data_IF_428949061643
#
_entry.id   IF_428949061643
#
_cell.length_a   1.000
_cell.length_b   1.000
_cell.length_c   1.000
_cell.angle_alpha   90.00
_cell.angle_beta   90.00
_cell.angle_gamma   90.00
#
_symmetry.space_group_name_H-M   'P 1'
#
loop_
_entity.id
_entity.type
_entity.pdbx_description
1 polymer ?
#
# COMPACT_ATOMS: atom_id res chain seq x y z
N UNK A 1 14.59 -6.24 2.92
CA UNK A 1 13.35 -6.34 1.93
C UNK A 1 12.48 -5.87 2.03
N UNK A 2 11.72 -6.41 3.16
CA UNK A 2 10.14 -5.06 3.21
C UNK A 2 10.19 -3.98 2.55
N UNK A 3 11.71 -3.10 3.41
CA UNK A 3 11.74 -2.47 3.39
C UNK A 3 11.70 -1.34 1.75
N UNK A 4 13.00 -1.96 1.47
CA UNK A 4 13.14 -1.80 0.10
C UNK A 4 11.59 -2.27 -0.95
N UNK A 5 10.91 -2.71 -0.65
CA UNK A 5 9.76 -3.23 -1.21
C UNK A 5 8.73 -1.79 -1.31
N UNK A 6 8.69 -1.65 0.17
CA UNK A 6 7.83 -0.02 0.36
C UNK A 6 8.54 0.87 -0.40
N UNK A 7 9.74 1.10 -0.15
CA UNK A 7 10.52 2.08 -0.85
C UNK A 7 10.80 2.69 -2.65
N UNK A 8 10.59 1.22 -3.07
CA UNK A 8 10.69 0.85 -4.62
C UNK A 8 9.06 1.27 -5.05
N UNK A 9 8.01 0.92 -4.42
CA UNK A 9 6.40 2.00 -4.69
C UNK A 9 6.23 3.08 -4.09
N UNK A 10 7.62 3.75 -3.31
CA UNK A 10 6.93 5.05 -3.08
C UNK A 10 6.58 6.13 -4.09
N UNK A 11 6.01 6.86 -3.57
CA UNK A 11 5.22 8.46 -4.38
C UNK A 11 6.42 8.71 -5.23
N UNK A 12 7.76 8.64 -5.01
CA UNK A 12 8.84 9.91 -5.42
C UNK A 12 9.41 9.34 -6.62
N UNK A 13 10.01 7.64 -6.21
CA UNK A 13 10.41 6.58 -7.41
C UNK A 13 8.72 6.46 -8.39
N UNK A 14 7.99 6.27 -7.94
CA UNK A 14 6.98 6.56 -8.84
C UNK A 14 6.81 7.81 -9.91
N UNK A 15 6.74 8.59 -9.36
CA UNK A 15 6.97 10.34 -10.14
C UNK A 15 8.03 10.14 -11.02
N UNK A 16 9.28 9.74 -10.44
CA UNK A 16 10.33 9.15 -11.15
C UNK A 16 10.03 8.59 -12.40
N UNK A 17 9.17 7.59 -12.35
CA UNK A 17 9.42 7.05 -13.33
C UNK A 17 8.19 7.36 -14.68
N UNK A 18 7.10 7.84 -13.85
CA UNK A 18 6.56 8.75 -15.07
C UNK A 18 6.95 9.71 -15.13
N UNK A 19 7.94 10.53 -15.19
CA UNK A 19 8.40 11.71 -16.08
C UNK A 19 9.59 10.97 -16.67
N UNK A 20 9.79 9.74 -16.25
CA UNK A 20 10.83 8.95 -17.42
C UNK A 20 10.16 8.86 -18.80
N UNK A 21 8.82 8.10 -18.30
CA UNK A 21 8.10 7.76 -19.67
C UNK A 21 7.54 8.62 -20.50
N UNK A 22 6.52 9.69 -19.68
CA UNK A 22 6.10 10.82 -20.58
C UNK A 22 7.20 11.88 -20.48
N UNK A 23 8.09 12.69 -19.83
CA UNK A 23 8.88 13.51 -19.95
C UNK A 23 10.31 13.55 -20.79
N UNK A 24 10.81 11.91 -20.44
CA UNK A 24 11.63 12.18 -21.44
C UNK A 24 13.08 12.02 -20.63
N UNK A 25 12.55 12.01 -19.40
CA UNK A 25 14.35 12.84 -18.71
C UNK A 25 15.25 11.29 -18.69
N UNK A 26 16.05 12.10 -19.22
CA UNK A 26 17.31 10.87 -19.96
C UNK A 26 18.34 10.37 -18.92
N UNK A 27 17.75 9.85 -17.85
CA UNK A 27 18.80 9.25 -16.58
C UNK A 27 19.34 7.79 -16.87
N UNK A 28 18.50 7.06 -17.81
CA UNK A 28 18.68 5.73 -18.19
C UNK A 28 18.34 5.58 -19.57
N UNK A 29 20.02 5.33 -19.78
CA UNK A 29 20.54 4.58 -21.48
C UNK A 29 19.78 5.02 -22.76
N UNK A 30 20.41 6.02 -23.38
CA UNK A 30 20.54 6.24 -24.51
C UNK A 30 20.80 4.75 -25.54
N UNK A 31 20.38 3.69 -25.33
CA UNK A 31 20.45 2.81 -26.06
C UNK A 31 19.21 2.02 -26.60
N UNK A 32 17.78 1.86 -25.61
CA UNK A 32 16.45 1.88 -25.22
C UNK A 32 15.64 3.22 -26.75
N UNK A 33 16.25 4.19 -26.21
CA UNK A 33 15.12 5.02 -27.23
C UNK A 33 15.43 5.51 -28.46
N UNK A 34 16.24 4.99 -28.92
CA UNK A 34 16.44 4.95 -30.60
C UNK A 34 15.45 4.25 -31.39
N UNK A 35 15.35 3.03 -30.77
CA UNK A 35 14.69 1.83 -31.40
C UNK A 35 13.08 2.00 -30.67
N UNK A 36 12.62 2.28 -29.64
CA UNK A 36 11.36 2.60 -28.84
C UNK A 36 11.29 4.07 -29.80
N UNK A 37 11.55 4.85 -29.72
CA UNK A 37 11.17 6.02 -30.36
C UNK A 37 10.42 6.02 -31.61
N UNK A 38 10.89 5.35 -32.64
CA UNK A 38 10.84 4.91 -34.08
C UNK A 38 9.80 4.14 -34.40
N UNK A 39 9.86 3.20 -33.33
CA UNK A 39 8.01 2.37 -33.69
C UNK A 39 7.23 3.09 -32.91
N UNK A 40 7.34 3.90 -31.57
CA UNK A 40 6.26 4.96 -30.61
C UNK A 40 5.81 5.79 -32.19
N UNK A 41 6.98 6.39 -32.87
CA UNK A 41 6.32 6.73 -34.07
C UNK A 41 5.91 7.02 -35.54
N UNK A 42 5.84 5.03 -35.18
CA UNK A 42 5.16 4.50 -36.00
C UNK A 42 3.61 4.21 -35.63
N UNK A 43 3.42 3.87 -34.88
CA UNK A 43 2.53 3.82 -34.14
C UNK A 43 1.30 5.20 -33.44
N UNK A 44 2.20 6.08 -33.21
CA UNK A 44 1.38 7.96 -33.24
C UNK A 44 1.02 7.43 -34.54
N UNK A 45 1.38 7.61 -35.81
CA UNK A 45 0.54 7.69 -37.12
C UNK A 45 -0.08 6.53 -37.25
N UNK A 46 -0.58 5.98 -36.98
CA UNK A 46 -1.37 4.87 -36.83
C UNK A 46 -2.79 5.31 -35.39
N UNK A 47 -2.62 5.93 -34.64
CA UNK A 47 -3.76 6.44 -33.59
C UNK A 47 -4.38 7.88 -33.60
N UNK A 48 -3.97 8.45 -35.11
CA UNK A 48 -3.95 9.61 -35.05
C UNK A 48 -5.68 9.82 -35.61
N UNK A 49 -6.74 9.89 -34.10
CA UNK A 49 -8.06 10.69 -34.50
C UNK A 49 -7.80 11.68 -33.40
N UNK A 50 -8.34 13.18 -34.57
CA UNK A 50 -8.01 14.84 -33.93
C UNK A 50 -8.84 14.24 -32.44
N UNK A 51 -9.43 13.30 -32.29
CA UNK A 51 -10.09 13.66 -30.76
C UNK A 51 -9.56 12.88 -29.73
N UNK A 52 -8.42 13.47 -28.75
CA UNK A 52 -7.74 12.73 -28.19
C UNK A 52 -8.91 12.57 -26.74
N UNK A 53 -9.47 11.11 -26.92
CA UNK A 53 -10.69 11.16 -25.80
C UNK A 53 -9.28 10.39 -24.79
N UNK A 54 -10.41 9.49 -23.80
CA UNK A 54 -9.33 8.65 -22.56
C UNK A 54 -8.23 8.29 -22.90
N UNK A 55 -7.68 8.39 -23.92
CA UNK A 55 -6.29 7.41 -24.07
C UNK A 55 -4.76 8.10 -23.32
N UNK A 56 -5.06 9.33 -22.90
CA UNK A 56 -4.33 9.91 -21.46
C UNK A 56 -4.28 9.57 -20.43
N UNK A 57 -5.24 9.14 -20.03
CA UNK A 57 -5.77 8.31 -18.88
C UNK A 57 -5.44 6.56 -18.81
N UNK A 58 -5.73 6.15 -19.78
CA UNK A 58 -5.23 4.45 -20.19
C UNK A 58 -3.86 4.25 -20.34
N UNK A 59 -2.52 5.54 -21.04
CA UNK A 59 -1.49 5.11 -20.84
C UNK A 59 -0.97 5.21 -19.43
N UNK A 60 -1.83 6.26 -18.68
CA UNK A 60 -1.23 6.34 -17.33
C UNK A 60 -1.71 5.09 -16.90
N UNK A 61 -2.65 4.61 -16.88
CA UNK A 61 -3.50 3.33 -16.02
C UNK A 61 -2.27 2.14 -16.36
N UNK A 62 -2.02 2.14 -17.76
CA UNK A 62 -0.81 0.72 -18.11
C UNK A 62 0.08 1.01 -17.88
N UNK A 63 1.06 2.61 -17.61
CA UNK A 63 2.37 2.83 -16.89
C UNK A 63 2.27 2.59 -15.44
N UNK A 64 1.20 2.72 -14.74
CA UNK A 64 0.99 2.84 -13.10
C UNK A 64 1.24 0.71 -13.25
N UNK A 65 0.28 0.13 -13.53
CA UNK A 65 0.38 -0.99 -13.74
C UNK A 65 1.62 -1.87 -13.86
N UNK A 66 2.64 -1.44 -15.27
CA UNK A 66 3.60 -1.83 -15.29
C UNK A 66 4.84 -0.89 -14.15
N UNK A 67 4.24 0.10 -13.27
CA UNK A 67 5.53 0.51 -12.29
C UNK A 67 5.15 -1.03 -11.15
N UNK A 68 3.78 -0.89 -10.88
CA UNK A 68 3.75 -1.81 -9.52
C UNK A 68 4.12 -3.38 -9.77
N UNK A 69 3.97 -3.70 -11.39
CA UNK A 69 4.18 -5.05 -11.54
C UNK A 69 5.55 -5.11 -11.38
N UNK A 70 6.84 -3.83 -11.81
CA UNK A 70 8.15 -3.86 -11.70
C UNK A 70 8.50 -4.15 -10.08
N UNK A 71 8.02 -3.61 -9.17
CA UNK A 71 8.07 -3.04 -8.41
C UNK A 71 7.67 -3.78 -6.87
N UNK A 72 6.40 -4.51 -7.14
CA UNK A 72 6.30 -5.30 -6.15
C UNK A 72 6.51 -6.31 -5.49
N UNK A 73 7.58 -7.07 -6.30
CA UNK A 73 8.21 -8.18 -5.93
C UNK A 73 9.54 -7.83 -5.93
N UNK A 74 10.20 -9.13 -4.71
CA UNK A 74 11.69 -8.64 -4.60
C UNK A 74 12.49 -9.46 -5.47
N UNK A 75 13.44 -8.73 -6.42
CA UNK A 75 14.39 -9.56 -7.19
C UNK A 75 15.84 -9.72 -6.40
N UNK A 76 16.41 -8.76 -5.80
CA UNK A 76 18.02 -9.10 -5.14
C UNK A 76 17.92 -8.51 -3.84
N UNK A 77 18.53 -8.56 -2.98
CA UNK A 77 19.14 -7.93 -2.62
C UNK A 77 20.44 -7.59 -2.42
N UNK A 78 20.44 -5.96 -2.52
CA UNK A 78 21.88 -5.55 -2.71
C UNK A 78 22.66 -5.24 -1.53
N UNK A 79 24.13 -5.26 -1.13
CA UNK A 79 24.84 -5.37 -0.33
C UNK A 79 24.47 -4.14 0.52
N UNK A 80 23.98 -2.79 0.21
CA UNK A 80 24.31 -1.69 0.78
C UNK A 80 23.56 -1.98 2.35
N UNK A 81 22.61 -2.37 2.47
CA UNK A 81 21.32 -2.96 3.53
C UNK A 81 22.18 -3.35 5.16
N UNK A 82 23.01 -4.09 4.71
CA UNK A 82 23.94 -5.07 5.98
C UNK A 82 24.41 -3.72 6.39
N UNK A 83 24.90 -2.85 6.51
CA UNK A 83 25.40 -1.75 7.62
C UNK A 83 24.20 -1.12 8.78
N UNK A 84 23.10 -0.73 8.00
CA UNK A 84 21.76 -0.61 8.69
C UNK A 84 21.68 -2.09 9.75
N UNK A 85 21.53 -3.04 9.20
CA UNK A 85 21.42 -4.23 9.93
C UNK A 85 22.01 -4.35 11.20
N UNK A 86 24.03 -4.35 11.09
CA UNK A 86 24.93 -4.14 11.65
C UNK A 86 24.39 -3.52 12.77
N UNK A 87 24.59 -1.98 12.64
CA UNK A 87 24.11 -1.14 13.35
C UNK A 87 22.26 -1.48 14.29
N UNK A 88 21.62 -2.10 14.38
CA UNK A 88 20.27 -1.86 14.77
C UNK A 88 19.77 -3.24 15.17
N UNK A 89 20.35 -4.76 15.23
CA UNK A 89 20.43 -5.72 15.55
C UNK A 89 21.48 -6.53 15.53
N UNK A 90 20.73 -7.87 17.07
CA UNK A 90 21.89 -8.41 17.76
C UNK A 90 21.88 -9.61 16.94
N UNK A 91 22.95 -9.37 15.63
CA UNK A 91 23.07 -10.41 14.49
C UNK A 91 24.94 -10.36 14.49
N UNK A 92 25.73 -11.67 14.70
CA UNK A 92 26.84 -11.59 14.45
C UNK A 92 27.53 -11.90 13.11
N UNK A 93 27.42 -10.74 13.01
CA UNK A 93 28.26 -9.72 11.66
C UNK A 93 29.46 -10.76 10.64
N UNK A 94 30.06 -11.68 11.32
CA UNK A 94 30.92 -12.01 10.80
C UNK A 94 30.10 -12.99 9.21
N UNK A 95 28.55 -13.49 9.39
CA UNK A 95 28.00 -13.99 8.83
C UNK A 95 27.11 -13.40 7.49
N UNK A 96 27.51 -14.07 6.05
CA UNK A 96 27.10 -13.19 4.79
C UNK A 96 25.55 -13.04 4.94
N UNK A 97 25.23 -11.66 4.86
CA UNK A 97 23.62 -11.18 5.13
C UNK A 97 23.01 -12.22 4.16
N UNK A 98 23.60 -12.68 2.73
CA UNK A 98 23.00 -13.29 1.72
C UNK A 98 23.17 -15.23 1.77
N UNK A 99 24.02 -15.81 2.92
CA UNK A 99 23.82 -16.47 3.58
C UNK A 99 22.88 -17.26 4.49
N UNK A 100 21.96 -15.66 5.19
CA UNK A 100 21.28 -15.74 6.07
C UNK A 100 19.83 -15.42 5.49
N UNK A 101 20.00 -14.95 4.65
CA UNK A 101 18.32 -14.96 3.94
C UNK A 101 18.29 -16.06 3.28
N UNK A 102 19.05 -16.81 2.60
CA UNK A 102 19.57 -18.04 1.79
C UNK A 102 19.15 -19.05 2.85
N UNK A 103 19.26 -19.35 4.38
CA UNK A 103 18.61 -19.80 5.47
C UNK A 103 17.27 -19.45 5.46
N UNK A 104 17.08 -18.41 5.87
CA UNK A 104 15.79 -17.95 6.07
C UNK A 104 14.69 -18.16 4.94
N UNK A 105 15.01 -18.56 3.67
CA UNK A 105 13.86 -19.03 2.77
C UNK A 105 14.52 -20.60 1.95
N UNK A 106 15.28 -21.64 2.52
CA UNK A 106 15.36 -22.87 2.81
C UNK A 106 14.16 -23.61 2.95
N UNK A 107 13.74 -24.74 2.13
CA UNK A 107 14.78 -25.30 0.77
C UNK A 107 14.03 -24.86 -0.24
N UNK A 108 12.76 -23.94 -0.80
CA UNK A 108 12.68 -23.61 -2.06
C UNK A 108 13.01 -22.00 -2.36
N UNK A 109 13.18 -21.19 -1.27
CA UNK A 109 13.35 -19.82 -1.74
C UNK A 109 11.50 -18.99 -1.50
N UNK A 110 10.99 -19.88 -0.81
CA UNK A 110 9.87 -19.63 0.27
C UNK A 110 10.21 -18.45 1.22
N UNK A 111 8.72 -17.91 1.80
CA UNK A 111 9.39 -16.72 2.85
C UNK A 111 8.58 -18.13 3.97
N UNK A 112 9.23 -17.81 5.42
CA UNK A 112 8.67 -19.04 5.94
C UNK A 112 6.87 -19.26 6.36
N UNK A 113 6.31 -18.01 6.33
CA UNK A 113 5.15 -18.36 6.16
C UNK A 113 3.85 -18.89 4.91
N UNK A 114 5.05 -18.34 3.41
CA UNK A 114 4.31 -19.24 2.54
C UNK A 114 4.83 -20.53 2.27
N UNK A 115 5.49 -20.92 3.01
CA UNK A 115 6.37 -22.63 2.93
C UNK A 115 5.83 -23.28 3.87
N UNK A 116 5.42 -22.99 5.18
CA UNK A 116 4.15 -23.04 5.77
C UNK A 116 2.91 -23.79 5.30
N UNK A 117 2.37 -22.60 4.00
CA UNK A 117 1.00 -22.66 3.21
C UNK A 117 1.78 -23.58 2.33
N UNK A 118 2.59 -23.68 1.60
CA UNK A 118 2.56 -24.78 1.13
C UNK A 118 3.17 -26.16 1.34
N UNK A 119 3.63 -26.27 2.18
CA UNK A 119 3.62 -27.38 2.70
C UNK A 119 1.92 -28.03 3.20
N UNK A 120 0.83 -27.20 3.57
CA UNK A 120 -0.45 -27.61 3.60
C UNK A 120 -1.08 -28.06 2.55
N UNK A 121 -0.80 -27.46 1.23
CA UNK A 121 -1.07 -27.49 -0.17
C UNK A 121 -0.13 -28.34 -1.06
N UNK A 122 0.44 -29.22 -0.36
CA UNK A 122 0.93 -30.51 -0.84
C UNK A 122 0.25 -31.14 -2.29
N UNK A 123 -0.81 -31.50 -1.87
CA UNK A 123 -1.22 -31.86 -3.12
C UNK A 123 -1.95 -30.73 -4.44
N UNK A 124 -1.56 -30.03 -4.15
CA UNK A 124 -1.65 -28.64 -5.08
C UNK A 124 -0.29 -28.72 -5.85
N UNK A 125 -0.41 -29.04 -7.22
CA UNK A 125 1.05 -28.54 -7.85
C UNK A 125 1.41 -27.39 -7.87
N UNK A 126 2.78 -27.04 -8.16
CA UNK A 126 3.38 -26.09 -8.64
C UNK A 126 3.55 -25.83 -9.92
N UNK A 127 2.91 -24.34 -10.35
CA UNK A 127 3.18 -23.89 -12.06
C UNK A 127 3.30 -23.03 -12.26
N UNK A 128 4.09 -23.07 -13.45
CA UNK A 128 5.25 -22.23 -13.82
C UNK A 128 4.42 -20.96 -14.94
N UNK A 129 3.32 -21.47 -15.01
CA UNK A 129 2.69 -20.17 -15.89
C UNK A 129 1.09 -20.48 -15.88
N UNK A 130 0.30 -19.24 -16.08
CA UNK A 130 -0.93 -18.88 -15.48
C UNK A 130 -1.92 -20.04 -16.83
N UNK A 131 -3.25 -19.55 -16.53
CA UNK A 131 -3.92 -20.65 -17.28
C UNK A 131 -4.40 -19.81 -18.41
N UNK A 132 -3.82 -20.14 -19.63
CA UNK A 132 -4.33 -19.75 -20.98
C UNK A 132 -2.72 -18.91 -21.45
N UNK A 133 -2.09 -18.61 -20.52
CA UNK A 133 -0.75 -18.32 -20.78
C UNK A 133 0.26 -19.25 -21.59
N UNK A 134 -0.04 -20.01 -22.61
CA UNK A 134 -0.07 -20.76 -24.13
C UNK A 134 1.05 -19.33 -24.46
N UNK A 135 2.60 -19.45 -24.37
CA UNK A 135 3.10 -18.07 -24.91
C UNK A 135 2.85 -18.54 -26.33
N UNK A 136 2.14 -17.23 -26.80
CA UNK A 136 1.97 -17.17 -28.30
C UNK A 136 3.50 -17.22 -29.26
N UNK A 137 4.91 -17.36 -28.49
CA UNK A 137 5.49 -18.37 -28.98
C UNK A 137 5.22 -19.36 -29.76
N UNK A 138 4.50 -19.60 -31.52
CA UNK A 138 4.30 -21.07 -31.94
C UNK A 138 3.04 -21.35 -31.86
N UNK A 139 2.26 -20.70 -32.40
CA UNK A 139 0.97 -21.29 -32.82
C UNK A 139 1.07 -22.65 -33.74
N UNK A 140 2.01 -23.19 -34.19
CA UNK A 140 2.29 -24.37 -34.77
C UNK A 140 2.55 -25.59 -33.80
N UNK A 141 2.42 -25.55 -32.48
CA UNK A 141 2.76 -26.85 -32.14
C UNK A 141 1.62 -26.39 -30.14
N UNK A 142 0.21 -27.13 -30.92
CA UNK A 142 -0.68 -27.16 -30.31
C UNK A 142 -1.29 -28.62 -30.91
N UNK A 143 -1.58 -29.85 -30.64
CA UNK A 143 -0.64 -30.30 -29.65
C UNK A 143 0.83 -31.06 -29.83
N UNK A 144 1.56 -30.59 -29.59
CA UNK A 144 2.73 -31.56 -29.57
C UNK A 144 3.09 -32.24 -28.57
N UNK A 145 3.03 -34.11 -29.11
CA UNK A 145 2.67 -34.65 -28.32
C UNK A 145 4.25 -35.22 -27.92
N UNK A 146 4.77 -34.59 -27.01
CA UNK A 146 6.51 -34.65 -26.49
C UNK A 146 6.87 -34.68 -25.62
N UNK A 147 6.70 -36.09 -24.88
CA UNK A 147 7.59 -36.05 -23.54
C UNK A 147 7.54 -35.50 -22.85
N UNK A 148 6.87 -35.53 -21.77
CA UNK A 148 7.09 -35.27 -20.20
C UNK A 148 6.17 -33.59 -19.80
N UNK A 149 5.41 -32.85 -20.50
CA UNK A 149 4.50 -31.74 -20.17
C UNK A 149 3.45 -32.34 -19.41
N UNK A 150 2.92 -33.03 -18.16
CA UNK A 150 1.62 -32.83 -17.73
C UNK A 150 0.86 -31.81 -18.33
N UNK A 151 -0.42 -31.96 -19.19
CA UNK A 151 -1.19 -31.03 -19.65
C UNK A 151 -2.06 -30.51 -18.51
N UNK A 152 -2.26 -31.56 -17.58
CA UNK A 152 -3.38 -31.55 -16.32
C UNK A 152 -2.00 -30.68 -15.78
N UNK A 153 -0.79 -30.01 -15.53
CA UNK A 153 -0.15 -29.16 -14.76
C UNK A 153 0.10 -27.73 -15.20
N UNK A 154 -0.66 -27.53 -16.75
CA UNK A 154 -1.09 -26.64 -17.35
C UNK A 154 -2.51 -25.99 -17.08
N UNK A 155 -3.14 -26.84 -16.41
CA UNK A 155 -4.45 -26.01 -15.81
C UNK A 155 -4.93 -25.88 -14.46
N UNK A 156 -4.09 -26.61 -13.77
CA UNK A 156 -4.55 -26.48 -12.42
C UNK A 156 -3.12 -26.29 -11.68
N UNK A 157 -2.70 -25.99 -10.48
CA UNK A 157 -1.89 -25.93 -9.60
C UNK A 157 -1.63 -24.07 -9.11
N UNK A 158 -0.57 -23.88 -8.06
CA UNK A 158 -0.18 -23.04 -8.10
C UNK A 158 0.83 -21.94 -8.35
N UNK A 159 0.89 -20.96 -8.61
CA UNK A 159 1.95 -19.83 -9.47
C UNK A 159 3.21 -20.69 -8.57
N UNK A 160 4.37 -20.73 -8.94
CA UNK A 160 5.47 -20.62 -8.10
C UNK A 160 6.07 -19.64 -7.87
N UNK A 161 5.56 -18.80 -8.83
CA UNK A 161 6.47 -17.26 -9.56
C UNK A 161 5.15 -16.59 -8.12
N UNK A 162 4.10 -16.46 -7.76
CA UNK A 162 3.56 -15.91 -6.73
C UNK A 162 4.03 -16.44 -5.23
N UNK A 163 4.62 -17.87 -5.24
CA UNK A 163 5.36 -17.93 -3.80
C UNK A 163 7.11 -17.57 -3.78
N UNK A 164 7.58 -17.75 -4.77
CA UNK A 164 9.40 -17.58 -4.60
C UNK A 164 9.07 -15.58 -4.58
N UNK A 165 8.11 -14.85 -5.00
CA UNK A 165 8.23 -13.63 -5.18
C UNK A 165 6.74 -13.29 -4.87
N UNK A 166 6.23 -13.11 -4.14
CA UNK A 166 5.18 -12.78 -3.69
C UNK A 166 4.97 -10.35 -3.24
N UNK A 167 4.30 -10.35 -3.93
CA UNK A 167 4.19 -8.61 -3.72
C UNK A 167 3.67 -8.47 -2.15
N UNK A 168 4.63 -7.66 -2.08
CA UNK A 168 4.98 -7.07 -0.59
C UNK A 168 4.06 -5.45 -0.36
N UNK A 169 2.84 -6.14 -0.54
CA UNK A 169 2.41 -4.74 -0.33
C UNK A 169 0.80 -5.25 0.77
N UNK A 170 -0.08 -4.18 1.52
CA UNK A 170 -0.70 -4.09 2.24
C UNK A 170 -1.93 -3.41 2.18
N UNK A 171 -3.31 -3.53 2.76
CA UNK A 171 -4.62 -2.81 2.36
C UNK A 171 -4.58 -1.78 3.23
N UNK A 172 -4.34 -1.98 4.16
CA UNK A 172 -3.80 -1.12 5.25
C UNK A 172 -3.43 0.46 5.12
N UNK A 173 -2.34 0.27 4.02
CA UNK A 173 -1.82 1.54 3.09
C UNK A 173 -3.36 2.48 2.54
N UNK A 174 -3.64 1.69 1.61
CA UNK A 174 -4.82 2.26 1.03
C UNK A 174 -6.24 2.87 2.36
N UNK A 175 -6.77 2.23 3.51
CA UNK A 175 -6.84 2.45 4.40
C UNK A 175 -6.71 3.69 4.52
N UNK A 176 -5.56 3.67 5.03
CA UNK A 176 -5.04 5.14 5.62
C UNK A 176 -5.39 6.47 4.45
N UNK A 177 -5.15 5.92 3.39
CA UNK A 177 -5.21 7.47 2.38
C UNK A 177 -6.70 7.57 2.13
N UNK A 178 -7.29 6.41 1.90
CA UNK A 178 -9.35 7.03 2.29
C UNK A 178 -9.20 7.77 3.02
N UNK A 179 -9.13 7.43 4.51
CA UNK A 179 -8.81 8.38 5.78
C UNK A 179 -8.68 9.34 5.66
N UNK A 180 -7.42 9.46 4.97
CA UNK A 180 -6.96 10.89 4.61
C UNK A 180 -7.56 11.91 3.48
N UNK A 181 -8.74 11.64 3.26
CA UNK A 181 -9.37 12.06 2.18
C UNK A 181 -9.21 12.11 0.62
N UNK A 182 -8.75 11.01 0.57
CA UNK A 182 -7.39 11.98 -1.20
C UNK A 182 -8.43 11.23 -2.06
N UNK A 183 -9.17 10.23 -2.63
CA UNK A 183 -10.77 9.73 -2.68
C UNK A 183 -11.40 10.67 -2.66
N UNK A 184 -12.02 11.18 -1.85
CA UNK A 184 -12.99 12.22 -1.33
C UNK A 184 -12.19 13.52 -2.32
N UNK A 185 -11.33 13.80 -2.08
CA UNK A 185 -10.36 15.05 -3.02
C UNK A 185 -10.62 14.86 -4.38
N UNK A 186 -10.62 13.58 -4.84
CA UNK A 186 -10.79 13.84 -6.19
C UNK A 186 -12.05 13.63 -6.41
N UNK A 187 -12.91 13.18 -6.05
CA UNK A 187 -14.40 13.42 -6.35
C UNK A 187 -14.79 14.43 -6.32
N UNK A 188 -14.74 14.85 -5.28
CA UNK A 188 -14.88 17.07 -4.84
C UNK A 188 -14.89 17.35 -6.44
N UNK A 189 -13.55 17.03 -7.27
CA UNK A 189 -13.00 17.77 -7.99
C UNK A 189 -13.81 17.51 -9.45
N UNK A 190 -14.02 16.23 -9.61
CA UNK A 190 -14.73 15.03 -10.72
C UNK A 190 -16.18 15.94 -10.70
N UNK A 191 -16.63 16.10 -9.20
CA UNK A 191 -18.13 16.46 -9.49
C UNK A 191 -18.53 17.70 -10.07
N UNK A 192 -16.92 18.81 -9.53
CA UNK A 192 -16.55 19.98 -10.38
C UNK A 192 -16.99 19.87 -11.41
N UNK A 193 -15.89 19.20 -12.22
CA UNK A 193 -15.46 18.68 -14.13
C UNK A 193 -17.03 18.47 -14.80
N UNK A 194 -17.68 17.65 -13.74
CA UNK A 194 -19.30 16.98 -14.34
C UNK A 194 -20.09 18.16 -14.01
N UNK A 195 -20.11 19.04 -13.92
CA UNK A 195 -20.86 20.45 -13.34
C UNK A 195 -21.98 20.20 -12.37
N UNK A 196 -21.69 19.03 -11.71
CA UNK A 196 -22.51 18.80 -10.59
C UNK A 196 -22.08 19.51 -8.85
N UNK A 197 -23.21 20.22 -8.71
CA UNK A 197 -22.86 20.62 -6.91
C UNK A 197 -22.64 19.64 -6.24
N UNK A 198 -21.88 19.78 -5.31
CA UNK A 198 -21.42 19.61 -3.91
C UNK A 198 -22.55 18.82 -2.93
N UNK A 199 -22.47 18.18 -2.04
CA UNK A 199 -23.53 18.31 -1.04
C UNK A 199 -23.77 19.02 -0.02
N UNK A 200 -22.52 19.85 0.07
CA UNK A 200 -22.74 21.01 1.22
C UNK A 200 -24.08 21.89 0.54
N UNK A 201 -24.72 22.96 1.75
CA UNK A 201 -26.02 24.01 1.33
C UNK A 201 -24.72 24.86 0.15
N UNK A 202 -23.57 25.39 0.67
CA UNK A 202 -22.79 25.99 0.34
C UNK A 202 -21.38 25.23 -0.35
N UNK A 203 -21.47 25.34 -1.64
CA UNK A 203 -20.35 24.59 -2.02
C UNK A 203 -19.10 25.37 -2.45
N UNK A 204 -18.11 25.45 -1.79
CA UNK A 204 -16.89 26.05 -2.45
C UNK A 204 -16.19 25.98 -2.96
N UNK A 205 -16.47 24.90 -4.12
CA UNK A 205 -15.91 24.70 -5.51
C UNK A 205 -16.92 25.24 -6.56
N UNK A 206 -17.96 25.90 -5.90
CA UNK A 206 -18.93 26.03 -7.36
C UNK A 206 -18.69 27.43 -8.12
N UNK A 207 -17.81 28.26 -7.44
CA UNK A 207 -17.09 29.76 -7.57
C UNK A 207 -15.77 29.18 -8.04
N UNK A 208 -15.11 28.20 -7.99
CA UNK A 208 -13.33 28.04 -8.62
C UNK A 208 -13.66 27.69 -10.40
N UNK A 209 -13.26 28.23 -11.25
CA UNK A 209 -13.33 28.02 -12.49
C UNK A 209 -12.25 27.16 -12.56
N UNK A 210 -12.52 25.66 -14.09
CA UNK A 210 -12.09 24.70 -13.67
C UNK A 210 -10.86 25.06 -14.73
N UNK A 211 -10.22 26.20 -15.60
CA UNK A 211 -9.80 27.00 -16.55
C UNK A 211 -8.54 26.35 -16.64
N UNK A 212 -7.73 26.56 -15.20
CA UNK A 212 -6.45 25.74 -15.09
C UNK A 212 -6.06 24.33 -15.21
N UNK A 213 -6.91 23.61 -14.82
CA UNK A 213 -7.19 22.54 -15.24
C UNK A 213 -7.57 21.75 -16.60
N UNK A 214 -7.40 22.45 -17.24
CA UNK A 214 -8.43 22.41 -18.78
C UNK A 214 -6.98 21.25 -19.76
N UNK A 215 -5.24 21.51 -19.44
CA UNK A 215 -4.39 20.18 -19.91
C UNK A 215 -4.67 18.97 -19.19
N UNK A 216 -5.55 18.90 -18.11
CA UNK A 216 -5.46 17.52 -17.42
C UNK A 216 -7.19 16.94 -17.68
N UNK A 217 -7.78 17.56 -18.96
CA UNK A 217 -9.05 17.40 -19.35
C UNK A 217 -9.24 15.84 -19.31
N UNK A 218 -8.09 15.49 -20.42
CA UNK A 218 -8.44 14.27 -21.08
C UNK A 218 -8.71 12.62 -20.17
N UNK A 219 -7.82 13.49 -19.09
CA UNK A 219 -7.24 12.62 -17.59
C UNK A 219 -8.49 12.52 -16.33
N UNK A 220 -9.19 13.59 -16.26
CA UNK A 220 -9.62 13.32 -15.32
C UNK A 220 -11.43 13.20 -16.12
N UNK A 221 -11.42 13.40 -17.49
CA UNK A 221 -12.78 12.47 -18.28
C UNK A 221 -12.28 10.84 -18.53
N UNK A 222 -11.34 10.63 -18.62
CA UNK A 222 -10.80 9.38 -18.30
C UNK A 222 -11.11 8.56 -16.83
N UNK A 223 -10.47 8.87 -16.15
CA UNK A 223 -10.89 8.78 -14.75
C UNK A 223 -12.52 8.74 -14.82
N UNK A 224 -13.45 9.68 -14.93
CA UNK A 224 -15.12 9.75 -14.45
C UNK A 224 -15.31 8.25 -15.62
N UNK A 225 -15.12 8.51 -16.75
CA UNK A 225 -15.95 7.67 -17.64
C UNK A 225 -15.19 6.18 -17.15
N UNK A 226 -14.27 5.86 -16.69
CA UNK A 226 -14.05 4.10 -16.21
C UNK A 226 -14.44 3.76 -15.09
N UNK A 227 -15.37 4.48 -14.12
CA UNK A 227 -15.91 4.38 -13.33
C UNK A 227 -16.52 2.74 -12.88
N UNK A 228 -16.75 2.02 -14.16
CA UNK A 228 -17.26 0.60 -14.23
C UNK A 228 -15.77 0.00 -14.24
N UNK A 229 -14.64 0.22 -14.50
CA UNK A 229 -13.85 -0.94 -14.08
C UNK A 229 -12.79 -0.67 -13.09
N UNK A 230 -13.12 0.47 -12.59
CA UNK A 230 -12.60 1.13 -10.98
C UNK A 230 -12.99 0.08 -9.53
N UNK A 231 -12.43 -0.21 -8.59
CA UNK A 231 -12.35 -0.64 -7.76
C UNK A 231 -13.30 0.43 -6.77
N UNK A 232 -14.76 -0.11 -6.45
CA UNK A 232 -15.87 0.77 -5.51
C UNK A 232 -15.09 1.03 -4.11
N UNK A 233 -15.92 2.06 -3.66
CA UNK A 233 -15.02 2.40 -2.24
C UNK A 233 -16.09 1.55 -0.96
N UNK A 234 -17.26 0.58 -1.57
CA UNK A 234 -18.15 -0.26 -0.99
C UNK A 234 -17.01 -1.19 -1.21
N UNK A 235 -16.90 -2.01 -2.15
CA UNK A 235 -15.65 -2.62 -2.50
C UNK A 235 -14.86 -2.76 -1.56
N UNK A 236 -13.79 -1.92 -1.64
CA UNK A 236 -12.87 -1.78 -0.37
C UNK A 236 -13.18 -1.49 0.75
N UNK A 237 -14.29 -1.50 1.48
CA UNK A 237 -14.96 -1.16 2.44
C UNK A 237 -14.99 -3.33 3.02
N UNK A 238 -15.53 -3.72 2.07
CA UNK A 238 -16.21 -4.70 2.29
C UNK A 238 -14.39 -5.59 2.58
N UNK A 239 -13.24 -5.45 1.78
CA UNK A 239 -12.33 -6.05 1.96
C UNK A 239 -11.21 -5.60 3.32
N UNK A 240 -11.60 -3.98 3.80
CA UNK A 240 -10.88 -3.55 5.17
C UNK A 240 -11.65 -4.35 6.27
N UNK A 241 -12.70 -4.78 6.35
CA UNK A 241 -13.15 -5.30 7.46
C UNK A 241 -12.96 -7.17 7.14
N UNK A 242 -12.61 -7.38 6.38
CA UNK A 242 -12.38 -9.03 6.37
C UNK A 242 -11.18 -9.07 6.47
N UNK A 243 -10.08 -8.46 6.42
CA UNK A 243 -8.85 -8.29 6.24
C UNK A 243 -8.19 -7.81 7.77
N UNK A 244 -8.59 -6.72 8.24
CA UNK A 244 -8.34 -5.90 9.38
C UNK A 244 -9.67 -5.62 10.50
N UNK A 245 -10.69 -5.99 9.85
CA UNK A 245 -11.98 -5.47 10.59
C UNK A 245 -12.23 -4.19 10.90
N UNK A 246 -11.49 -3.31 9.49
CA UNK A 246 -11.30 -2.04 9.46
C UNK A 246 -12.59 -1.62 9.12
N UNK A 247 -13.47 -0.40 8.84
CA UNK A 247 -14.45 -0.29 8.43
C UNK A 247 -14.12 1.45 8.20
N UNK A 248 -14.66 2.17 6.79
CA UNK A 248 -14.98 3.72 6.56
C UNK A 248 -16.38 3.48 7.16
N UNK A 249 -16.35 5.16 7.87
CA UNK A 249 -17.19 5.94 8.34
C UNK A 249 -17.93 7.00 6.71
N UNK A 250 -19.08 6.70 6.69
CA UNK A 250 -19.73 7.95 5.61
C UNK A 250 -20.70 7.16 4.91
N UNK A 251 -21.10 8.53 4.06
CA UNK A 251 -22.95 8.43 3.62
C UNK A 251 -22.48 7.18 2.49
N UNK A 252 -21.66 6.80 1.65
CA UNK A 252 -21.08 6.02 1.24
C UNK A 252 -20.80 4.71 1.02
N UNK A 253 -21.22 3.97 2.45
CA UNK A 253 -20.26 3.06 3.56
C UNK A 253 -21.96 2.60 4.37
N UNK A 254 -22.71 2.21 3.75
CA UNK A 254 -23.95 2.04 4.63
C UNK A 254 -23.87 0.40 5.57
N UNK A 255 -23.98 0.48 6.65
CA UNK A 255 -23.75 -0.95 7.43
C UNK A 255 -23.33 -2.13 6.51
N UNK A 256 -21.87 -2.12 6.11
CA UNK A 256 -21.66 -3.52 5.65
C UNK A 256 -22.12 -4.63 6.59
N UNK A 257 -22.33 -5.57 5.65
CA UNK A 257 -23.05 -6.84 6.41
C UNK A 257 -22.04 -8.09 5.65
N UNK A 258 -20.70 -8.03 6.31
CA UNK A 258 -19.65 -8.79 6.19
C UNK A 258 -19.82 -10.43 6.11
N UNK A 259 -19.54 -11.13 5.14
CA UNK A 259 -19.77 -12.37 5.69
C UNK A 259 -18.74 -13.38 7.05
N UNK A 260 -17.88 -12.42 7.10
CA UNK A 260 -16.76 -12.94 7.70
C UNK A 260 -16.09 -11.75 8.03
N UNK A 261 -16.14 -11.12 9.30
CA UNK A 261 -14.84 -9.68 9.87
C UNK A 261 -13.63 -9.97 10.98
N UNK A 262 -12.95 -9.37 10.87
CA UNK A 262 -11.33 -9.38 12.23
C UNK A 262 -11.62 -8.65 13.04
N UNK A 263 -12.53 -8.87 13.45
CA UNK A 263 -13.22 -7.74 15.04
C UNK A 263 -11.54 -7.66 15.89
N UNK A 264 -11.33 -8.86 15.93
CA UNK A 264 -10.24 -9.23 17.18
C UNK A 264 -8.46 -8.15 16.56
N UNK A 265 -8.52 -8.35 15.01
CA UNK A 265 -6.75 -7.47 14.54
C UNK A 265 -6.22 -6.12 15.33
N UNK A 266 -7.71 -4.90 15.47
CA UNK A 266 -7.20 -4.19 16.50
C UNK A 266 -7.20 -4.07 17.73
N UNK A 267 -7.84 -4.98 18.69
CA UNK A 267 -7.02 -5.23 19.64
C UNK A 267 -6.04 -5.96 19.65
N UNK A 268 -5.23 -6.75 19.11
CA UNK A 268 -4.06 -7.58 18.97
C UNK A 268 -2.78 -7.09 18.69
N UNK A 269 -3.07 -5.95 17.40
CA UNK A 269 -2.14 -4.45 16.62
C UNK A 269 -2.05 -3.46 17.54
N UNK A 270 -3.32 -3.06 18.22
CA UNK A 270 -2.96 -2.24 18.98
C UNK A 270 -2.30 -2.51 20.77
N UNK A 271 -2.73 -4.24 21.28
CA UNK A 271 -1.58 -4.75 22.04
C UNK A 271 -0.33 -4.74 21.93
N UNK A 272 0.21 -5.33 20.53
CA UNK A 272 1.23 -5.01 20.03
C UNK A 272 2.01 -4.01 20.16
N UNK A 273 1.73 -2.65 19.45
CA UNK A 273 2.12 -1.13 19.56
C UNK A 273 2.60 -0.89 21.28
N UNK A 274 1.45 -1.42 21.92
CA UNK A 274 1.43 -0.51 23.55
C UNK A 274 2.45 -1.62 24.04
N UNK A 275 2.88 -2.73 23.58
CA UNK A 275 4.18 -3.42 24.42
C UNK A 275 5.19 -3.11 23.43
N UNK A 276 5.15 -2.42 22.37
CA UNK A 276 6.55 -2.24 21.71
C UNK A 276 7.04 -1.31 22.37
N UNK A 277 5.90 -0.16 23.07
CA UNK A 277 6.35 0.90 23.38
C UNK A 277 6.93 1.16 24.53
N UNK A 278 6.15 0.16 25.80
CA UNK A 278 7.10 -0.52 26.95
C UNK A 278 8.11 -0.81 26.35
N UNK A 279 8.45 -1.79 26.11
CA UNK A 279 9.87 -2.54 25.59
C UNK A 279 10.42 -1.73 25.40
N UNK A 280 10.69 -0.34 24.05
CA UNK A 280 11.67 0.51 23.87
C UNK A 280 11.79 0.96 25.28
N UNK A 281 10.98 1.70 25.98
CA UNK A 281 11.26 2.30 27.03
C UNK A 281 12.15 1.64 27.76
N UNK A 282 12.27 0.42 27.96
CA UNK A 282 13.01 -0.53 28.56
C UNK A 282 14.46 -0.79 28.15
N UNK A 283 14.47 -1.17 26.84
CA UNK A 283 15.58 -1.24 26.20
C UNK A 283 16.43 0.00 26.30
N UNK A 284 15.89 1.11 26.37
CA UNK A 284 16.67 2.47 26.08
C UNK A 284 17.28 2.36 28.12
N UNK A 285 16.61 2.20 28.62
CA UNK A 285 17.59 1.62 29.87
C UNK A 285 18.60 0.84 30.21
N UNK A 286 20.08 1.25 29.81
CA UNK A 286 20.93 0.56 29.77
C UNK A 286 21.30 -0.41 31.13
N UNK A 287 20.85 -0.30 32.27
CA UNK A 287 20.72 -0.65 33.87
C UNK A 287 20.24 -1.91 33.54
N UNK A 288 18.45 -2.18 32.83
CA UNK A 288 18.31 -3.63 32.09
C UNK A 288 18.37 -4.61 31.25
N UNK A 289 18.36 -5.75 31.28
CA UNK A 289 18.02 -6.30 30.00
C UNK A 289 16.84 -6.34 30.07
N UNK A 290 16.06 -5.39 28.86
CA UNK A 290 14.60 -5.71 28.67
C UNK A 290 14.24 -7.18 27.65
N UNK A 291 12.94 -8.04 29.13
CA UNK A 291 12.53 -8.72 28.20
C UNK A 291 11.42 -8.32 26.58
N UNK A 292 12.11 -9.62 25.56
CA UNK A 292 11.50 -9.57 24.66
C UNK A 292 9.61 -10.46 24.45
N UNK A 293 9.85 -11.68 25.43
CA UNK A 293 8.97 -12.31 25.47
C UNK A 293 7.13 -11.93 25.17
N UNK A 294 7.29 -10.69 26.03
CA UNK A 294 5.92 -10.22 25.79
C UNK A 294 5.21 -9.68 24.40
N UNK A 295 7.01 -8.99 23.77
CA UNK A 295 6.50 -8.94 22.30
C UNK A 295 6.64 -9.72 21.46
N UNK A 296 7.10 -10.98 21.79
CA UNK A 296 7.21 -12.45 21.17
C UNK A 296 5.30 -12.77 21.16
N UNK A 297 5.19 -12.60 22.16
CA UNK A 297 3.53 -13.33 22.52
C UNK A 297 2.62 -12.49 21.77
N UNK A 298 2.55 -10.95 21.52
CA UNK A 298 1.91 -10.28 20.75
C UNK A 298 1.89 -10.43 19.36
N UNK A 299 3.45 -10.30 18.80
CA UNK A 299 3.79 -11.17 17.73
C UNK A 299 3.28 -12.27 17.22
N UNK A 300 2.96 -13.27 17.99
CA UNK A 300 2.21 -14.40 17.50
C UNK A 300 0.72 -14.36 17.23
N UNK A 301 -0.08 -13.57 18.53
CA UNK A 301 -1.05 -13.18 18.49
C UNK A 301 -1.85 -12.54 17.04
N UNK A 302 -0.77 -11.32 17.12
CA UNK A 302 -1.13 -10.77 15.88
C UNK A 302 -1.20 -11.27 14.48
N UNK A 303 -0.25 -12.26 14.18
CA UNK A 303 0.62 -13.24 13.11
C UNK A 303 -0.76 -13.98 12.69
N UNK A 304 -1.49 -14.89 14.33
CA UNK A 304 -2.53 -15.70 13.85
C UNK A 304 -3.54 -15.09 13.64
N UNK A 305 -4.20 -13.97 13.44
CA UNK A 305 -5.06 -12.90 13.59
C UNK A 305 -5.09 -12.75 11.93
N UNK A 306 -4.18 -12.24 11.40
CA UNK A 306 -3.19 -11.60 10.08
C UNK A 306 -3.66 -13.07 8.85
N UNK A 307 -3.18 -14.04 9.48
CA UNK A 307 -2.76 -15.12 9.01
C UNK A 307 -4.60 -16.18 8.54
N UNK A 308 -5.62 -15.75 9.31
CA UNK A 308 -6.77 -15.97 9.39
C UNK A 308 -7.48 -14.85 8.44
N UNK A 309 -7.01 -13.81 8.02
CA UNK A 309 -7.29 -13.08 6.99
C UNK A 309 -7.04 -13.24 5.77
N UNK A 310 -6.40 -14.51 5.18
CA UNK A 310 -5.32 -14.74 4.23
C UNK A 310 -6.68 -15.28 3.55
N UNK A 311 -7.30 -14.42 2.66
CA UNK A 311 -8.13 -15.28 1.67
C UNK A 311 -7.77 -15.05 0.24
N UNK A 312 -8.73 -15.65 -0.69
CA UNK A 312 -8.41 -15.93 -2.25
C UNK A 312 -8.49 -14.49 -2.75
N UNK A 313 -8.61 -13.22 -2.74
CA UNK A 313 -8.28 -11.78 -2.79
C UNK A 313 -7.23 -11.00 -2.58
N UNK A 314 -6.15 -11.33 -1.24
CA UNK A 314 -5.19 -11.52 -0.98
C UNK A 314 -4.23 -11.21 -1.95
N UNK A 315 -3.40 -10.01 -1.35
CA UNK A 315 -2.66 -9.53 -2.74
C UNK A 315 -3.06 -8.93 -3.95
N UNK A 316 -4.10 -9.89 -4.83
CA UNK A 316 -5.25 -9.19 -6.22
C UNK A 316 -5.54 -7.58 -5.64
N UNK A 317 -6.62 -7.40 -4.83
CA UNK A 317 -7.21 -6.03 -4.42
C UNK A 317 -6.26 -5.47 -3.91
N UNK A 318 -5.45 -5.33 -3.34
CA UNK A 318 -4.74 -4.65 -2.40
C UNK A 318 -3.05 -3.92 -3.87
N UNK A 319 -3.27 -4.62 -4.88
CA UNK A 319 -2.60 -4.24 -6.19
C UNK A 319 -3.56 -3.03 -6.86
N UNK A 320 -5.16 -3.81 -7.31
CA UNK A 320 -5.51 -2.54 -7.76
C UNK A 320 -5.79 -1.54 -7.09
N UNK A 321 -5.99 -1.45 -5.76
CA UNK A 321 -6.48 -0.36 -4.57
C UNK A 321 -4.93 0.56 -4.63
N UNK A 322 -3.84 -0.01 -4.28
CA UNK A 322 -2.81 0.76 -5.07
C UNK A 322 -2.54 1.54 -6.11
N UNK A 323 -2.86 1.00 -7.52
CA UNK A 323 -2.60 1.48 -8.68
C UNK A 323 -3.33 3.09 -8.98
N UNK A 324 -4.85 2.45 -8.38
CA UNK A 324 -5.77 4.01 -8.45
C UNK A 324 -5.46 4.74 -7.81
N UNK A 325 -4.95 4.67 -6.44
CA UNK A 325 -4.46 5.71 -5.35
C UNK A 325 -3.12 6.56 -5.71
N UNK A 326 -2.25 5.97 -6.30
CA UNK A 326 -1.00 5.96 -7.06
C UNK A 326 -1.40 7.42 -8.11
N UNK A 327 -2.01 6.49 -8.90
CA UNK A 327 -2.50 7.43 -10.45
C UNK A 327 -3.32 8.81 -9.57
N UNK A 328 -4.43 8.62 -8.52
CA UNK A 328 -4.48 10.23 -7.58
C UNK A 328 -3.81 10.79 -7.06
N UNK A 329 -2.75 10.36 -6.90
CA UNK A 329 -1.54 11.13 -5.86
C UNK A 329 -0.88 11.81 -7.02
N UNK A 330 -0.79 10.89 -8.14
CA UNK A 330 0.41 11.85 -9.32
C UNK A 330 -0.70 12.61 -9.56
N UNK A 331 -1.81 12.43 -10.57
CA UNK A 331 -2.99 13.74 -11.24
C UNK A 331 -3.00 15.01 -9.91
N UNK A 332 -3.03 14.50 -8.79
CA UNK A 332 -3.15 15.88 -7.69
C UNK A 332 -1.49 16.46 -7.44
N UNK A 333 -0.56 15.83 -7.78
CA UNK A 333 0.53 16.00 -7.82
C UNK A 333 1.06 17.27 -8.78
N UNK A 334 0.61 17.22 -10.29
CA UNK A 334 0.34 18.08 -11.07
C UNK A 334 0.37 19.39 -10.97
N UNK A 335 1.19 20.47 -11.60
CA UNK A 335 1.19 21.62 -10.75
C UNK A 335 0.23 23.10 -11.67
N UNK A 336 -0.71 21.94 -12.25
CA UNK A 336 -1.78 22.87 -12.83
C UNK A 336 -2.99 22.98 -11.39
N UNK A 337 -2.75 21.77 -10.39
CA UNK A 337 -3.42 22.23 -9.15
C UNK A 337 -3.25 23.23 -8.44
N UNK A 338 -1.75 23.59 -8.53
CA UNK A 338 -1.73 24.14 -7.89
C UNK A 338 -2.18 26.03 -8.11
N UNK A 339 -3.18 26.15 -8.82
CA UNK A 339 -3.57 27.68 -9.83
C UNK A 339 -4.94 27.18 -9.26
N UNK A 340 -5.81 25.94 -9.49
CA UNK A 340 -7.04 25.69 -9.29
C UNK A 340 -7.26 25.44 -7.49
N UNK A 341 -6.35 25.30 -6.35
CA UNK A 341 -6.69 25.15 -5.46
C UNK A 341 -5.71 26.09 -4.43
N UNK A 342 -6.23 26.82 -3.97
CA UNK A 342 -5.33 27.89 -2.99
C UNK A 342 -4.36 27.23 -2.44
N UNK A 343 -2.88 26.96 -1.85
CA UNK A 343 -2.67 25.61 -1.28
C UNK A 343 -1.31 26.53 -0.43
N UNK A 344 -0.64 26.12 0.71
CA UNK A 344 0.21 26.83 1.48
C UNK A 344 1.40 26.29 0.88
N UNK A 345 2.22 27.32 0.38
CA UNK A 345 3.43 26.48 -0.37
C UNK A 345 4.36 26.60 0.90
N UNK A 346 4.31 27.41 1.39
CA UNK A 346 5.37 27.36 2.80
C UNK A 346 5.60 25.90 3.91
N UNK A 347 4.48 25.18 3.98
CA UNK A 347 4.46 23.72 4.32
C UNK A 347 5.38 22.48 3.65
N UNK A 348 6.14 22.71 4.60
CA UNK A 348 7.05 21.37 3.54
C UNK A 348 7.00 19.72 3.94
N UNK A 349 5.75 19.83 2.84
CA UNK A 349 5.07 18.48 2.49
C UNK A 349 6.39 17.68 2.08
N UNK A 350 6.40 15.85 2.01
CA UNK A 350 7.62 15.27 1.67
C UNK A 350 7.33 14.98 0.22
N UNK A 351 5.91 15.00 -0.44
CA UNK A 351 4.79 14.60 -1.34
C UNK A 351 4.30 15.87 -2.07
N UNK A 352 4.35 16.27 -3.15
CA UNK A 352 3.44 17.23 -3.73
C UNK A 352 1.98 17.18 -3.91
N UNK A 353 1.57 16.02 -3.94
CA UNK A 353 0.19 15.60 -3.68
C UNK A 353 -0.32 16.26 -2.39
N UNK A 354 -0.21 16.52 -1.18
CA UNK A 354 -0.53 16.05 0.06
C UNK A 354 -1.00 18.08 0.41
N UNK A 355 -0.51 18.56 -0.52
CA UNK A 355 -0.56 20.03 -0.33
C UNK A 355 -2.22 20.36 -1.32
N UNK A 356 -2.38 20.11 -2.03
CA UNK A 356 -4.27 20.27 -2.61
C UNK A 356 -4.94 19.20 -1.56
N UNK A 357 -4.40 17.87 -1.13
CA UNK A 357 -5.65 16.97 -0.28
C UNK A 357 -5.61 18.32 0.90
N UNK A 358 -4.97 18.53 1.72
CA UNK A 358 -4.99 19.64 2.85
C UNK A 358 -5.46 20.83 2.53
N UNK A 359 -5.23 21.72 1.45
CA UNK A 359 -6.24 22.27 1.24
C UNK A 359 -7.71 22.16 0.87
N UNK A 360 -7.85 21.09 0.28
CA UNK A 360 -9.11 20.58 0.20
C UNK A 360 -9.85 20.76 1.12
N UNK A 361 -9.29 19.94 1.90
CA UNK A 361 -10.34 19.62 3.58
C UNK A 361 -10.25 20.57 4.52
N UNK A 362 -9.46 22.03 4.21
CA UNK A 362 -9.36 22.88 5.11
C UNK A 362 -10.79 24.22 3.90
N UNK A 363 -11.02 24.06 2.46
CA UNK A 363 -11.80 23.97 1.99
C UNK A 363 -13.35 23.62 1.79
N UNK A 364 -13.30 23.15 2.46
CA UNK A 364 -14.79 21.78 2.65
C UNK A 364 -15.03 21.46 3.87
N UNK A 365 -14.09 22.35 4.73
CA UNK A 365 -14.61 21.60 6.34
C UNK A 365 -14.65 19.96 6.61
N UNK A 366 -13.41 19.72 6.14
CA UNK A 366 -13.41 18.20 6.70
C UNK A 366 -12.70 17.94 7.90
N UNK A 367 -11.59 16.98 7.78
CA UNK A 367 -10.89 16.88 9.09
C UNK A 367 -9.34 17.82 9.36
N UNK A 368 -9.33 18.84 9.85
CA UNK A 368 -8.34 19.59 10.45
C UNK A 368 -6.66 19.25 10.62
N UNK A 369 -6.68 17.66 10.49
CA UNK A 369 -5.85 16.65 10.62
C UNK A 369 -4.93 17.01 9.50
N UNK A 370 -3.55 17.34 9.56
CA UNK A 370 -2.63 17.19 8.26
C UNK A 370 -2.99 15.46 7.73
N UNK A 371 -2.76 15.40 6.07
CA UNK A 371 -2.75 14.50 5.58
C UNK A 371 -1.06 14.02 5.50
N UNK A 372 -0.03 14.32 6.13
CA UNK A 372 1.19 13.78 6.53
C UNK A 372 0.74 12.76 7.63
N UNK A 373 0.33 13.03 8.71
CA UNK A 373 -0.15 11.41 9.30
C UNK A 373 -0.79 10.92 8.35
N UNK A 374 -1.56 10.78 7.89
CA UNK A 374 -2.47 9.57 7.28
C UNK A 374 -1.53 8.85 6.38
N UNK A 375 -0.27 9.70 5.89
CA UNK A 375 0.59 9.17 4.60
C UNK A 375 1.31 8.41 5.48
N UNK A 376 2.09 8.76 6.86
CA UNK A 376 2.93 8.28 7.89
C UNK A 376 2.69 7.13 8.42
N UNK A 377 1.25 7.16 8.53
CA UNK A 377 0.12 5.87 9.10
C UNK A 377 -0.07 4.37 8.19
N UNK A 378 -0.06 4.89 6.63
CA UNK A 378 -0.19 4.19 5.29
C UNK A 378 1.22 3.27 5.68
N UNK A 379 2.66 4.24 5.27
CA UNK A 379 3.62 3.96 5.12
C UNK A 379 4.17 2.56 6.27
N UNK A 380 3.95 3.17 7.29
CA UNK A 380 4.46 2.72 9.04
C UNK A 380 3.79 1.61 9.23
N UNK A 381 2.24 1.45 8.82
CA UNK A 381 1.04 0.79 9.04
C UNK A 381 1.69 -0.93 7.92
N UNK A 382 2.15 -0.41 6.91
CA UNK A 382 2.35 -1.66 6.10
C UNK A 382 3.34 -1.83 6.46
N UNK A 383 4.86 -1.75 6.48
CA UNK A 383 6.24 -2.41 6.80
C UNK A 383 5.70 -2.82 7.80
N UNK A 384 5.09 -2.49 8.85
CA UNK A 384 4.69 -3.42 10.55
C UNK A 384 4.00 -4.35 10.29
N UNK A 385 2.62 -4.30 9.17
CA UNK A 385 1.77 -5.49 8.84
C UNK A 385 2.91 -6.56 7.99
N UNK A 386 3.40 -6.13 7.30
CA UNK A 386 3.73 -6.98 6.29
C UNK A 386 4.91 -7.42 6.92
N UNK A 387 5.77 -7.20 7.94
CA UNK A 387 6.49 -7.92 9.40
C UNK A 387 6.38 -8.93 9.81
N UNK A 388 5.19 -8.22 10.57
CA UNK A 388 4.09 -9.44 11.33
C UNK A 388 3.55 -10.69 10.40
N UNK A 389 3.43 -10.25 9.13
CA UNK A 389 2.60 -10.93 8.57
C UNK A 389 3.78 -12.06 7.77
N UNK A 390 4.55 -11.91 7.35
CA UNK A 390 5.48 -13.06 6.47
C UNK A 390 6.66 -13.84 7.76
N UNK A 391 6.57 -13.00 8.67
CA UNK A 391 7.33 -14.15 9.58
C UNK A 391 7.64 -15.19 10.43
N UNK A 392 6.31 -15.78 10.38
CA UNK A 392 5.90 -17.15 11.02
C UNK A 392 5.99 -17.46 12.25
N UNK A 393 5.77 -16.43 12.95
CA UNK A 393 5.72 -15.85 14.45
C UNK A 393 5.46 -16.95 15.07
N UNK A 394 4.39 -17.76 14.74
CA UNK A 394 3.98 -19.25 15.34
C UNK A 394 5.49 -20.61 16.17
N UNK A 395 6.15 -20.68 15.27
CA UNK A 395 6.61 -21.48 15.05
C UNK A 395 8.39 -21.04 15.91
N UNK A 396 8.42 -19.58 16.03
CA UNK A 396 9.84 -19.36 16.69
C UNK A 396 8.86 -19.15 18.14
N UNK A 397 10.30 -19.86 18.93
CA UNK A 397 9.86 -19.53 21.07
C UNK A 397 11.34 -18.87 21.02
N UNK A 398 12.21 -18.25 20.40
CA UNK A 398 13.61 -17.42 20.77
C UNK A 398 12.80 -16.39 21.01
N UNK A 399 12.73 -15.50 22.41
CA UNK A 399 12.37 -14.03 22.61
C UNK A 399 13.70 -13.06 21.76
N UNK A 400 14.65 -13.95 21.17
CA UNK A 400 15.71 -12.43 20.83
C UNK A 400 15.55 -12.09 18.79
N UNK A 401 14.81 -13.26 18.08
CA UNK A 401 14.19 -13.05 17.72
C UNK A 401 13.12 -11.41 17.03
N UNK A 402 12.42 -11.52 18.30
CA UNK A 402 11.06 -10.57 18.32
C UNK A 402 11.77 -9.29 18.81
N UNK A 403 12.73 -9.32 19.70
CA UNK A 403 13.97 -8.06 20.27
C UNK A 403 14.34 -7.77 19.14
N UNK A 404 14.94 -8.60 17.97
CA UNK A 404 15.75 -8.10 17.05
C UNK A 404 14.66 -7.27 15.70
N UNK A 405 13.52 -8.04 15.83
CA UNK A 405 12.87 -7.55 14.67
C UNK A 405 12.06 -5.93 15.43
N UNK A 406 11.79 -6.01 16.63
CA UNK A 406 11.19 -4.86 17.70
C UNK A 406 12.26 -3.96 17.47
N UNK A 407 13.78 -4.05 17.38
CA UNK A 407 14.54 -2.90 17.33
C UNK A 407 15.01 -2.67 15.96
N UNK A 408 14.72 -3.15 14.57
CA UNK A 408 14.74 -2.64 13.52
C UNK A 408 13.46 -1.98 13.00
N UNK A 409 12.38 -2.17 13.43
CA UNK A 409 11.26 -1.55 12.86
C UNK A 409 11.09 -0.34 14.23
N UNK A 410 11.85 0.25 14.82
CA UNK A 410 11.66 1.47 16.24
C UNK A 410 11.13 2.38 15.48
N UNK A 411 11.62 3.01 14.15
CA UNK A 411 11.57 3.66 13.77
C UNK A 411 10.10 4.29 13.35
N UNK A 412 9.60 3.38 12.65
CA UNK A 412 8.17 2.82 12.18
C UNK A 412 7.39 3.04 13.24
N UNK A 413 7.52 2.09 14.47
CA UNK A 413 6.81 1.83 15.08
C UNK A 413 6.15 2.82 15.81
N UNK A 414 7.57 3.86 16.51
CA UNK A 414 7.26 5.01 17.13
C UNK A 414 6.40 6.51 16.00
N UNK A 415 7.27 6.27 14.93
CA UNK A 415 6.42 7.21 14.17
C UNK A 415 4.88 7.01 13.91
N UNK A 416 4.60 5.38 14.04
CA UNK A 416 3.30 5.14 13.53
C UNK A 416 2.47 5.85 14.78
N UNK A 417 2.95 5.08 15.86
CA UNK A 417 2.44 5.49 17.43
C UNK A 417 2.08 7.23 17.14
N UNK A 418 3.13 8.16 16.96
CA UNK A 418 2.89 9.64 17.12
C UNK A 418 1.83 10.16 15.88
N UNK A 419 1.85 9.16 14.93
CA UNK A 419 0.93 10.14 13.61
C UNK A 419 -0.49 9.37 14.25
N UNK A 420 -0.69 8.40 14.79
CA UNK A 420 -1.82 7.69 15.01
C UNK A 420 -2.48 8.66 16.32
N UNK A 421 -1.28 9.11 16.92
CA UNK A 421 -2.08 10.05 17.91
C UNK A 421 -2.38 11.23 17.50
N UNK A 422 -1.81 12.06 17.03
CA UNK A 422 -2.31 13.01 16.11
C UNK A 422 -3.18 12.77 15.05
N UNK A 423 -3.84 11.70 14.42
CA UNK A 423 -5.15 11.43 13.87
C UNK A 423 -6.60 10.92 14.81
N UNK A 424 -5.92 10.36 15.48
CA UNK A 424 -7.45 9.47 16.41
C UNK A 424 -7.62 10.60 17.81
N UNK A 425 -6.15 11.59 18.08
CA UNK A 425 -6.24 11.59 19.62
C UNK A 425 -5.95 10.92 20.62
N UNK A 426 -5.59 9.32 20.32
CA UNK A 426 -5.29 8.20 20.98
C UNK A 426 -4.11 8.23 21.36
N UNK A 427 -3.77 7.79 22.57
CA UNK A 427 -2.05 7.40 23.07
C UNK A 427 -2.39 5.74 23.27
N UNK A 428 -1.93 5.23 22.32
CA UNK A 428 -1.81 3.94 22.36
C UNK A 428 -0.32 3.20 23.69
N UNK A 429 1.11 4.55 23.60
CA UNK A 429 2.33 4.06 24.34
C UNK A 429 1.93 4.43 25.77
N UNK A 430 0.75 4.51 25.97
CA UNK A 430 0.33 4.29 27.89
C UNK A 430 0.05 3.00 28.55
N UNK A 431 0.98 2.89 29.56
CA UNK A 431 1.08 1.55 30.26
C UNK A 431 -0.32 0.92 30.51
N UNK A 432 -0.35 -0.10 29.63
CA UNK A 432 -1.79 -0.83 29.91
C UNK A 432 -2.24 -1.59 31.46
N UNK A 433 -0.93 -1.45 32.36
CA UNK A 433 -1.16 -2.08 33.46
C UNK A 433 -2.30 -1.93 35.06
N UNK A 434 -3.58 -0.46 33.91
CA UNK A 434 -4.37 -0.41 34.69
C UNK A 434 -5.71 -0.04 33.65
N UNK A 435 -5.47 0.14 32.29
CA UNK A 435 -6.46 0.96 31.08
C UNK A 435 -6.16 -0.32 30.42
N UNK A 436 -8.03 -0.63 29.86
CA UNK A 436 -8.38 -1.56 28.95
C UNK A 436 -7.63 -0.62 27.45
N UNK A 437 -7.15 -1.20 26.98
CA UNK A 437 -6.62 -0.95 25.68
C UNK A 437 -7.62 -0.59 24.18
N UNK A 438 -7.26 0.33 23.81
CA UNK A 438 -8.60 1.14 23.20
C UNK A 438 -8.70 0.33 21.88
N UNK A 439 -9.95 -0.28 22.00
CA UNK A 439 -10.64 -1.30 20.73
C UNK A 439 -11.30 -0.67 19.51
N UNK A 440 -11.70 0.68 19.73
CA UNK A 440 -12.87 1.72 19.21
C UNK A 440 -11.64 1.56 17.87
N UNK A 441 -13.17 1.65 16.77
CA UNK A 441 -12.30 2.03 15.36
C UNK A 441 -12.13 2.98 15.13
N UNK A 442 -10.79 3.19 14.24
CA UNK A 442 -10.16 4.49 13.79
C UNK A 442 -11.00 5.90 13.57
N UNK A 443 -12.02 5.07 12.49
CA UNK A 443 -13.23 5.56 11.81
C UNK A 443 -14.30 6.55 12.55
N UNK A 444 -14.39 5.57 13.75
CA UNK A 444 -15.26 6.40 14.85
C UNK A 444 -14.45 7.62 15.54
N UNK A 445 -12.99 7.44 15.73
CA UNK A 445 -12.67 8.56 16.45
C UNK A 445 -12.61 9.66 15.51
N UNK A 446 -12.50 9.11 14.34
CA UNK A 446 -12.23 10.09 13.11
C UNK A 446 -13.93 11.19 13.04
N UNK A 447 -14.82 10.69 13.21
CA UNK A 447 -16.16 10.88 12.90
C UNK A 447 -16.17 11.87 14.01
N UNK A 448 -16.25 11.41 15.38
CA UNK A 448 -16.22 11.94 16.91
C UNK A 448 -15.19 13.18 16.49
N UNK A 449 -14.39 13.50 16.37
CA UNK A 449 -13.18 14.76 15.94
C UNK A 449 -13.91 15.49 14.89
N UNK A 450 -14.64 15.07 13.84
CA UNK A 450 -14.86 15.68 12.86
C UNK A 450 -16.52 16.07 13.71
N UNK A 451 -17.17 15.70 14.22
CA UNK A 451 -18.49 16.03 14.98
C UNK A 451 -17.69 17.00 15.85
N UNK A 452 -17.06 17.04 16.93
CA UNK A 452 -16.18 18.34 17.81
C UNK A 452 -15.80 19.43 16.92
N UNK A 453 -14.78 19.37 15.88
CA UNK A 453 -14.73 20.13 14.95
C UNK A 453 -15.69 21.26 14.32
N UNK A 454 -17.02 20.48 14.15
CA UNK A 454 -18.04 21.11 13.45
C UNK A 454 -19.31 21.55 14.45
N UNK A 455 -18.85 21.76 15.72
CA UNK A 455 -18.97 22.31 17.11
C UNK A 455 -18.35 23.29 17.63
N UNK A 456 -17.27 23.45 17.25
CA UNK A 456 -16.59 24.89 17.68
C UNK A 456 -16.54 26.24 16.65
N UNK A 457 -17.12 25.86 15.16
CA UNK A 457 -17.23 26.47 13.98
C UNK A 457 -18.75 27.05 14.19
#
# INVERSE_FOLDING_TARGET
>A
MIRRASDALSFDRYMDFMNWIFCGDGRNDSALTTSYSSKLAQLDRRRFLPFTDTDGYRNIKAATEAFVMANCCIYDLETDEASYIADHVAVDLTTDPMALLTDYTKPDGFLPYLAVIRAKLVDERLKNSDIGDLRLRNKSTWPPHGTGSDPVAACYGVLREKLTCPCLHELIWSYWNEEGMLVQTINAITRRFQNMRGPLPNDPLANLEVDPLRPLNNLIWGWIQDEQHRLSVVRRNYEYDHQYGLRLAGKAVNNARTADSRSKFLEAFHTLLSTLAAFYKRDDDTTMVADGFPVLNALKEAHLILSQGAHNQFGDLPSTARIEMLMLQWILARPEFREFIPTRIMVAYPEPWMDRVDAMKKLQGWTDTSVLHFRNLAIFGEEIVLGVRYGNWNSIYEPVSAVNWARYWRPQVQGYLHAYRSVTGVDLSVDVTNARIDTTMPSVHLVKRLSEQRQRV
#
